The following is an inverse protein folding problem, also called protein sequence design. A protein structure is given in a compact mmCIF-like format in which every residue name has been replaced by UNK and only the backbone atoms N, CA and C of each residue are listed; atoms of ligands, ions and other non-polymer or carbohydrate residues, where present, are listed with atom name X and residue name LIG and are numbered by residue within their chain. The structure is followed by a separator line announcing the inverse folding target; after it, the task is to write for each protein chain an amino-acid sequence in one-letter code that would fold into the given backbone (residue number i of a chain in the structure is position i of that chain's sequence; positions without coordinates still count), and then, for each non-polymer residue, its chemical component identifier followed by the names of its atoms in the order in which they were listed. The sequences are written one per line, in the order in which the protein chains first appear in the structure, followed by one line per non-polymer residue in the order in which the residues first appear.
data_IF_051463909811
#
_entry.id   IF_051463909811
#
_cell.length_a   1.000
_cell.length_b   1.000
_cell.length_c   1.000
_cell.angle_alpha   90.00
_cell.angle_beta   90.00
_cell.angle_gamma   90.00
#
_symmetry.space_group_name_H-M   'P 1'
#
loop_
_entity.id
_entity.type
_entity.pdbx_description
1 polymer ?
#
# COMPACT_ATOMS: atom_id res chain seq x y z
N UNK A 1 -7.19 -18.34 11.33
CA UNK A 1 -5.73 -18.32 10.77
C UNK A 1 -5.68 -16.87 11.56
N UNK A 2 -4.56 -16.57 11.61
CA UNK A 2 -4.51 -15.48 12.10
C UNK A 2 -3.31 -14.75 10.91
N UNK A 3 -3.74 -13.54 11.18
CA UNK A 3 -2.73 -12.57 10.36
C UNK A 3 -1.28 -12.56 10.80
N UNK A 4 -0.73 -12.54 9.85
CA UNK A 4 1.31 -12.35 9.99
C UNK A 4 1.40 -11.06 10.87
N UNK A 5 0.94 -9.80 10.19
CA UNK A 5 1.31 -8.43 10.66
C UNK A 5 0.62 -8.00 11.93
N UNK A 6 -0.87 -8.24 11.95
CA UNK A 6 -1.83 -7.61 12.83
C UNK A 6 -2.25 -8.47 13.88
N UNK A 7 -1.59 -10.02 13.94
CA UNK A 7 -1.87 -11.04 14.48
C UNK A 7 -4.04 -11.01 14.95
N UNK A 8 -4.32 -10.08 14.24
CA UNK A 8 -5.76 -10.71 14.47
C UNK A 8 -6.39 -11.90 13.90
N UNK A 9 -7.29 -12.21 14.07
CA UNK A 9 -8.29 -13.23 13.45
C UNK A 9 -8.47 -12.93 12.31
N UNK A 10 -8.31 -13.84 11.01
CA UNK A 10 -8.98 -13.55 9.30
C UNK A 10 -10.25 -14.06 9.65
N UNK A 11 -11.30 -12.83 9.51
CA UNK A 11 -12.64 -13.76 8.95
C UNK A 11 -12.96 -13.75 7.80
N UNK A 12 -13.42 -14.93 7.45
CA UNK A 12 -13.75 -14.92 5.87
C UNK A 12 -12.73 -15.40 4.95
N UNK A 13 -11.64 -16.52 6.22
CA UNK A 13 -10.60 -16.69 5.03
C UNK A 13 -10.62 -17.33 3.71
N UNK A 14 -9.73 -16.65 2.75
CA UNK A 14 -9.57 -17.60 1.49
C UNK A 14 -8.50 -17.28 1.11
N UNK A 15 -7.61 -18.33 0.85
CA UNK A 15 -5.88 -18.93 0.77
C UNK A 15 -5.92 -18.21 -1.14
N UNK A 16 -6.30 -18.00 -1.67
CA UNK A 16 -6.30 -16.95 -2.83
C UNK A 16 -6.27 -16.07 -2.60
N UNK A 17 -6.72 -14.48 -1.58
CA UNK A 17 -6.53 -13.77 -1.23
C UNK A 17 -5.94 -13.28 0.15
N UNK A 18 -6.04 -14.31 1.00
CA UNK A 18 -5.14 -13.75 1.82
C UNK A 18 -3.88 -14.40 2.49
N UNK A 19 -3.09 -15.38 1.64
CA UNK A 19 -1.64 -16.57 1.51
C UNK A 19 -0.97 -15.53 0.70
N UNK A 20 0.21 -15.18 0.92
CA UNK A 20 0.77 -14.64 0.02
C UNK A 20 2.36 -15.82 -0.02
N UNK A 21 2.47 -16.00 -0.66
CA UNK A 21 3.38 -17.08 -1.45
C UNK A 21 5.01 -16.11 -1.22
N UNK A 22 5.72 -16.47 -0.47
CA UNK A 22 7.30 -15.67 -0.39
C UNK A 22 8.20 -16.25 -0.98
N UNK A 23 8.28 -17.94 -1.53
CA UNK A 23 8.69 -18.88 -1.97
C UNK A 23 8.29 -20.18 -1.96
N UNK A 24 8.92 -21.33 -2.38
CA UNK A 24 8.81 -22.75 -2.36
C UNK A 24 8.16 -23.40 -1.06
N UNK A 25 8.87 -22.71 0.49
CA UNK A 25 8.74 -23.43 1.48
C UNK A 25 7.56 -21.58 2.31
N UNK A 26 8.04 -21.09 1.80
CA UNK A 26 7.27 -20.02 2.83
C UNK A 26 5.99 -18.94 2.25
N UNK A 27 5.07 -19.56 3.50
CA UNK A 27 3.29 -19.07 2.85
C UNK A 27 3.25 -18.13 4.11
N UNK A 28 2.62 -17.18 3.93
CA UNK A 28 2.17 -16.28 5.22
C UNK A 28 0.29 -15.84 4.67
N UNK A 29 -0.08 -15.98 6.26
CA UNK A 29 -1.67 -15.03 5.97
C UNK A 29 -1.71 -13.62 6.54
N UNK A 30 -2.63 -13.01 5.62
CA UNK A 30 -2.72 -11.29 5.74
C UNK A 30 -3.84 -10.82 5.84
N UNK A 31 -4.36 -10.28 6.53
CA UNK A 31 -6.11 -9.92 6.35
C UNK A 31 -6.44 -8.83 5.75
N UNK A 32 -6.80 -8.37 5.11
CA UNK A 32 -7.32 -7.73 3.70
C UNK A 32 -7.09 -6.38 4.35
N UNK A 33 -7.19 -5.80 6.06
CA UNK A 33 -7.06 -4.38 6.15
C UNK A 33 -5.56 -4.16 5.88
N UNK A 34 -4.96 -5.61 6.41
CA UNK A 34 -3.42 -5.08 6.39
C UNK A 34 -3.01 -4.74 4.58
N UNK A 35 -3.44 -5.38 3.70
CA UNK A 35 -3.06 -5.24 2.73
C UNK A 35 -3.50 -3.95 2.06
N UNK A 36 -4.71 -3.37 2.42
CA UNK A 36 -5.10 -2.25 1.70
C UNK A 36 -4.17 -1.22 2.63
N UNK A 37 -3.60 -1.12 3.64
CA UNK A 37 -2.35 -0.21 4.27
C UNK A 37 -1.86 -0.12 3.63
N UNK A 38 -1.37 -1.50 3.35
CA UNK A 38 0.00 -1.76 2.31
C UNK A 38 -0.43 -1.32 1.21
N UNK A 39 -0.95 -1.41 0.27
CA UNK A 39 -1.19 -0.80 -1.32
C UNK A 39 -1.64 0.77 -0.94
N UNK A 40 -2.02 1.32 -0.41
CA UNK A 40 -2.14 2.74 0.28
C UNK A 40 -0.86 3.66 0.00
N UNK A 41 -0.47 3.05 1.23
CA UNK A 41 1.27 3.41 1.23
C UNK A 41 2.43 2.94 0.15
N UNK A 42 2.14 2.43 -0.36
CA UNK A 42 2.65 2.35 -1.81
C UNK A 42 2.27 3.09 -2.83
N UNK A 43 1.30 3.28 -3.12
CA UNK A 43 0.70 4.80 -4.05
C UNK A 43 0.89 5.99 -3.69
N UNK A 44 1.11 6.28 -2.14
CA UNK A 44 1.36 7.57 -1.70
C UNK A 44 2.72 7.67 -1.74
N UNK A 45 3.20 6.65 -1.61
CA UNK A 45 5.03 7.02 -2.10
C UNK A 45 5.48 6.77 -3.59
N UNK A 46 4.40 6.12 -4.21
CA UNK A 46 4.81 6.42 -6.08
C UNK A 46 4.49 7.80 -6.50
N UNK A 47 3.54 8.07 -5.59
CA UNK A 47 3.03 9.14 -5.99
C UNK A 47 4.08 10.66 -6.24
N UNK A 48 4.55 10.61 -4.67
CA UNK A 48 5.69 11.36 -4.30
C UNK A 48 6.82 11.34 -5.18
N UNK A 49 7.23 9.91 -5.23
CA UNK A 49 8.51 9.76 -6.52
C UNK A 49 8.48 10.02 -7.51
N UNK A 50 7.37 9.51 -8.35
CA UNK A 50 6.88 9.46 -9.61
C UNK A 50 5.37 10.41 -9.75
N UNK A 51 5.98 11.72 -9.45
CA UNK A 51 4.91 13.02 -9.89
C UNK A 51 4.56 12.93 -11.23
N UNK A 52 3.37 12.55 -11.62
CA UNK A 52 2.78 12.68 -13.16
C UNK A 52 3.13 14.24 -13.49
N UNK A 53 3.22 14.31 -14.98
CA UNK A 53 3.25 15.66 -15.32
C UNK A 53 2.45 16.61 -14.70
N UNK A 54 1.08 16.51 -14.87
CA UNK A 54 -0.19 17.22 -14.57
C UNK A 54 0.40 17.50 -12.71
N UNK A 55 0.81 16.50 -11.52
CA UNK A 55 1.39 16.89 -10.58
C UNK A 55 2.29 17.59 -10.31
N UNK A 56 3.37 17.85 -11.05
CA UNK A 56 4.32 18.40 -11.08
C UNK A 56 3.72 19.81 -10.98
N UNK A 57 3.36 20.39 -12.06
CA UNK A 57 2.77 21.55 -12.86
C UNK A 57 2.04 22.19 -11.84
N UNK A 58 1.22 21.14 -10.87
CA UNK A 58 0.61 21.84 -9.94
C UNK A 58 1.21 21.95 -8.62
N UNK A 59 2.65 21.44 -8.25
CA UNK A 59 3.39 21.57 -7.26
C UNK A 59 4.19 22.74 -7.55
N UNK A 60 4.64 23.21 -8.42
CA UNK A 60 4.84 24.05 -9.33
C UNK A 60 4.40 25.20 -8.85
N UNK A 61 3.31 25.67 -9.47
CA UNK A 61 2.02 26.32 -9.13
C UNK A 61 1.96 27.26 -7.62
N UNK A 62 1.75 26.08 -6.66
CA UNK A 62 1.68 26.43 -5.63
C UNK A 62 3.00 26.63 -4.75
N UNK A 63 4.23 26.23 -4.80
CA UNK A 63 5.29 27.26 -4.79
C UNK A 63 5.38 28.59 -5.01
N UNK A 64 5.10 28.49 -6.75
CA UNK A 64 5.28 30.46 -6.73
C UNK A 64 4.35 30.93 -6.11
N UNK A 65 3.24 30.12 -5.58
CA UNK A 65 2.29 31.51 -4.79
C UNK A 65 2.41 31.62 -3.32
N UNK A 66 3.85 30.71 -2.73
CA UNK A 66 4.02 30.74 -0.83
C UNK A 66 5.02 31.60 -1.09
N UNK A 67 5.78 31.87 -2.31
CA UNK A 67 7.00 32.96 -2.45
C UNK A 67 6.64 34.16 -3.12
N UNK A 68 5.98 34.58 -3.19
CA UNK A 68 4.83 35.42 -3.98
C UNK A 68 4.03 36.67 -2.95
#
# INVERSE_FOLDING_TARGET
MNCKLCKKSIENYHSEFNQLKIDESHKVNICLDCINKFMKWQQETYAKLFPTKIAKKYMEKINKKIIS
#
